data_IF_623882021371
#
_entry.id   IF_623882021371
#
_cell.length_a   1.000
_cell.length_b   1.000
_cell.length_c   1.000
_cell.angle_alpha   90.00
_cell.angle_beta   90.00
_cell.angle_gamma   90.00
#
_symmetry.space_group_name_H-M   'P 1'
#
loop_
_entity.id
_entity.type
_entity.pdbx_description
1 polymer ?
#
# COMPACT_ATOMS: atom_id res chain seq x y z
N UNK A 1 -8.78 -25.92 -10.91
CA UNK A 1 -8.99 -25.17 -9.97
C UNK A 1 -10.64 -24.65 -10.33
N UNK A 2 -11.86 -24.21 -9.15
CA UNK A 2 -12.61 -23.61 -10.07
C UNK A 2 -12.84 -22.14 -9.92
N UNK A 3 -13.49 -21.66 -10.46
CA UNK A 3 -12.95 -20.03 -11.03
C UNK A 3 -13.26 -19.34 -9.58
N UNK A 4 -14.33 -19.90 -8.77
CA UNK A 4 -14.62 -19.18 -7.13
C UNK A 4 -13.40 -19.41 -5.90
N UNK A 5 -12.64 -20.85 -6.17
CA UNK A 5 -11.47 -20.96 -5.38
C UNK A 5 -10.04 -19.51 -6.02
N UNK A 6 -9.92 -19.50 -7.58
CA UNK A 6 -9.60 -18.68 -8.28
C UNK A 6 -9.49 -17.03 -7.55
N UNK A 7 -10.73 -16.85 -7.90
CA UNK A 7 -11.39 -15.34 -7.22
C UNK A 7 -10.94 -15.34 -5.63
N UNK A 8 -11.24 -16.28 -5.02
CA UNK A 8 -11.16 -16.51 -3.12
C UNK A 8 -9.51 -16.19 -3.33
N UNK A 9 -8.87 -16.72 -3.95
CA UNK A 9 -7.37 -17.12 -3.72
C UNK A 9 -6.49 -15.40 -4.38
N UNK A 10 -7.54 -14.62 -5.03
CA UNK A 10 -6.79 -13.51 -5.40
C UNK A 10 -7.27 -12.13 -4.46
N UNK A 11 -8.51 -12.20 -3.71
CA UNK A 11 -8.53 -11.44 -2.46
C UNK A 11 -7.50 -11.79 -1.35
N UNK A 12 -7.61 -13.06 -1.06
CA UNK A 12 -6.72 -13.26 -0.27
C UNK A 12 -5.06 -13.13 -0.26
N UNK A 13 -4.72 -13.22 -1.16
CA UNK A 13 -3.46 -13.05 -1.69
C UNK A 13 -3.23 -11.57 -1.73
N UNK A 14 -3.76 -10.67 -2.21
CA UNK A 14 -3.77 -9.32 -1.99
C UNK A 14 -3.89 -8.78 -0.37
N UNK A 15 -4.23 -9.30 0.51
CA UNK A 15 -4.35 -9.31 1.57
C UNK A 15 -2.97 -8.80 2.10
N UNK A 16 -1.60 -9.59 1.93
CA UNK A 16 -0.20 -10.05 2.63
C UNK A 16 0.74 -8.72 1.63
N UNK A 17 0.20 -8.76 0.15
CA UNK A 17 0.81 -7.80 -0.53
C UNK A 17 0.73 -6.18 -0.12
N UNK A 18 -0.37 -6.02 0.15
CA UNK A 18 -1.20 -4.61 0.93
C UNK A 18 -0.71 -4.27 2.32
N UNK A 19 -0.56 -5.36 3.31
CA UNK A 19 0.22 -4.89 4.45
C UNK A 19 1.25 -4.64 4.44
N UNK A 20 2.33 -5.69 3.40
CA UNK A 20 3.95 -5.31 3.30
C UNK A 20 4.10 -3.86 2.66
N UNK A 21 3.41 -3.67 1.32
CA UNK A 21 3.22 -2.32 0.78
C UNK A 21 2.99 -1.33 2.04
N UNK A 22 1.98 -1.54 2.57
CA UNK A 22 1.45 -0.39 3.24
C UNK A 22 2.65 -0.11 4.83
N UNK A 23 2.77 -1.03 5.25
CA UNK A 23 3.95 -1.06 6.43
C UNK A 23 5.55 -0.49 5.55
N UNK A 24 5.70 -0.68 4.36
CA UNK A 24 7.21 -0.34 3.85
C UNK A 24 6.81 1.49 3.65
N UNK A 25 5.70 1.76 3.40
CA UNK A 25 5.59 3.23 2.64
C UNK A 25 4.89 3.84 3.61
N UNK A 26 3.82 3.78 4.73
CA UNK A 26 3.65 4.10 5.70
C UNK A 26 3.95 4.36 7.42
N UNK A 27 4.63 3.07 7.52
CA UNK A 27 4.97 2.83 9.06
C UNK A 27 6.51 3.55 8.73
N UNK A 28 6.68 3.98 10.69
CA UNK A 28 7.72 5.34 10.67
C UNK A 28 8.89 4.56 10.96
N UNK A 29 8.90 3.20 10.87
CA UNK A 29 10.07 2.95 11.16
C UNK A 29 11.06 2.24 9.87
N UNK A 30 10.46 2.84 8.60
CA UNK A 30 10.72 2.63 7.29
C UNK A 30 11.30 4.32 7.33
N UNK A 31 11.01 5.24 7.77
CA UNK A 31 11.31 6.63 7.62
C UNK A 31 12.40 7.02 7.20
N UNK A 32 13.54 6.42 7.71
CA UNK A 32 14.68 7.05 7.12
C UNK A 32 14.83 6.06 6.29
N UNK A 33 15.22 5.17 6.10
CA UNK A 33 15.14 4.71 4.48
C UNK A 33 14.38 5.20 3.34
N UNK A 34 13.06 5.75 3.61
CA UNK A 34 11.97 6.30 2.67
C UNK A 34 12.56 7.47 2.31
N UNK A 35 13.25 7.92 3.23
CA UNK A 35 13.78 9.81 3.24
C UNK A 35 15.23 9.58 2.69
N UNK A 36 15.56 8.34 2.74
CA UNK A 36 17.10 8.31 2.14
C UNK A 36 16.76 7.93 0.25
N UNK A 37 15.79 6.94 -0.06
CA UNK A 37 15.46 6.54 -0.95
C UNK A 37 14.65 8.22 -1.55
N UNK A 38 13.78 8.98 -0.95
CA UNK A 38 13.20 10.42 -1.86
C UNK A 38 14.21 11.46 -2.19
N UNK A 39 15.13 11.33 -1.44
CA UNK A 39 16.40 12.45 -1.53
C UNK A 39 17.18 11.67 -2.70
N UNK A 40 17.32 10.22 -2.93
CA UNK A 40 18.16 9.94 -3.93
C UNK A 40 17.20 10.18 -5.73
N UNK A 41 16.02 9.87 -5.11
CA UNK A 41 15.03 10.13 -6.51
C UNK A 41 14.58 11.33 -6.72
N UNK A 42 15.10 12.37 -5.86
CA UNK A 42 15.20 13.75 -6.29
C UNK A 42 16.89 14.66 -6.97
N UNK A 43 17.50 13.99 -6.19
CA UNK A 43 18.86 14.31 -6.42
C UNK A 43 20.15 13.91 -7.25
N UNK A 44 19.38 12.26 -8.17
CA UNK A 44 20.50 11.51 -8.87
C UNK A 44 20.02 12.24 -10.05
N UNK A 45 21.00 12.04 -11.15
CA UNK A 45 21.29 13.00 -12.42
C UNK A 45 20.83 11.67 -13.29
N UNK A 46 20.56 10.87 -13.08
CA UNK A 46 20.34 9.48 -13.58
C UNK A 46 18.85 8.61 -13.79
N UNK A 47 18.18 9.12 -14.32
CA UNK A 47 16.58 9.02 -14.72
C UNK A 47 16.40 7.12 -14.10
N UNK A 48 17.26 6.38 -14.43
CA UNK A 48 16.87 5.33 -14.20
C UNK A 48 16.97 4.48 -12.66
N UNK A 49 17.61 5.55 -12.29
CA UNK A 49 18.50 5.28 -10.26
C UNK A 49 17.11 5.99 -9.49
N UNK A 50 16.48 7.56 -10.16
CA UNK A 50 15.45 7.91 -9.55
C UNK A 50 14.23 7.90 -9.96
N UNK A 51 14.23 6.53 -10.87
CA UNK A 51 12.77 5.70 -11.20
C UNK A 51 12.92 4.22 -9.98
N UNK A 52 13.70 4.16 -9.76
CA UNK A 52 14.48 2.81 -8.74
C UNK A 52 13.86 3.20 -7.60
N UNK A 53 14.67 4.58 -7.38
CA UNK A 53 14.41 4.81 -5.44
C UNK A 53 12.75 5.24 -5.41
N UNK A 54 12.39 6.06 -6.50
CA UNK A 54 10.56 6.29 -6.40
C UNK A 54 10.00 5.34 -6.14
N UNK A 55 10.16 3.71 -6.55
CA UNK A 55 9.04 2.68 -6.18
C UNK A 55 8.97 2.78 -4.68
N UNK A 56 10.23 2.79 -3.91
CA UNK A 56 9.92 2.39 -2.66
C UNK A 56 9.31 3.64 -1.68
N UNK A 57 8.99 4.79 -2.63
CA UNK A 57 8.10 5.91 -2.08
C UNK A 57 6.65 6.06 -2.13
N UNK A 58 6.36 5.05 -2.82
CA UNK A 58 4.98 5.19 -3.75
C UNK A 58 4.50 3.40 -3.43
N UNK A 59 2.57 3.42 -2.74
CA UNK A 59 2.51 2.12 -2.30
C UNK A 59 2.25 1.06 -3.18
N UNK A 60 1.52 2.12 -4.22
CA UNK A 60 0.75 1.46 -5.71
C UNK A 60 2.36 1.11 -6.42
N UNK A 61 3.23 1.65 -6.60
CA UNK A 61 4.43 1.05 -7.01
C UNK A 61 5.22 0.17 -6.46
N UNK A 62 5.37 -0.04 -5.35
CA UNK A 62 5.87 -0.74 -4.38
C UNK A 62 4.86 -2.49 -4.17
N UNK A 63 3.97 -2.09 -4.47
CA UNK A 63 2.90 -3.53 -4.39
C UNK A 63 3.06 -4.12 -5.66
N UNK A 64 3.76 -3.86 -7.09
CA UNK A 64 4.24 -4.64 -7.80
C UNK A 64 4.66 -5.42 -7.45
N UNK A 65 6.40 -5.22 -7.23
CA UNK A 65 7.31 -5.85 -6.82
C UNK A 65 7.00 -7.42 -5.75
N UNK A 66 6.31 -6.44 -4.57
CA UNK A 66 5.87 -7.64 -3.70
C UNK A 66 4.66 -8.60 -4.45
N UNK A 67 3.66 -7.93 -5.13
CA UNK A 67 2.97 -9.08 -6.07
C UNK A 67 3.69 -9.97 -7.05
N UNK A 68 4.93 -9.44 -7.61
CA UNK A 68 5.69 -10.36 -8.33
C UNK A 68 5.94 -11.37 -7.52
N UNK A 69 6.83 -11.36 -6.47
CA UNK A 69 7.27 -12.36 -5.22
C UNK A 69 6.28 -13.10 -5.20
N UNK A 70 4.72 -12.51 -4.67
CA UNK A 70 4.50 -13.35 -4.29
C UNK A 70 3.88 -14.37 -5.37
N UNK A 71 3.75 -13.95 -6.32
CA UNK A 71 3.50 -14.87 -7.94
C UNK A 71 4.52 -15.94 -8.05
N UNK A 72 5.23 -15.24 -7.93
CA UNK A 72 6.79 -16.68 -7.99
C UNK A 72 6.89 -17.60 -7.25
N UNK A 73 6.40 -17.10 -5.61
CA UNK A 73 6.15 -17.66 -4.52
C UNK A 73 5.48 -19.09 -4.70
N UNK A 74 4.15 -18.53 -5.24
CA UNK A 74 2.61 -19.29 -5.14
C UNK A 74 2.78 -19.59 -6.17
N UNK A 75 3.27 -19.87 -7.79
CA UNK A 75 2.36 -20.01 -8.64
C UNK A 75 1.27 -19.54 -8.90
N UNK A 76 0.57 -18.62 -8.34
CA UNK A 76 -1.02 -18.35 -8.51
C UNK A 76 -1.00 -17.46 -10.33
N UNK A 77 -1.91 -18.58 -10.74
CA UNK A 77 -2.57 -18.12 -12.06
C UNK A 77 -4.66 -18.08 -11.92
N UNK A 78 -4.50 -16.82 -13.04
CA UNK A 78 -5.88 -16.36 -12.85
C UNK A 78 -6.64 -16.30 -14.18
N UNK A 79 -7.50 -17.05 -14.49
CA UNK A 79 -8.40 -17.20 -15.84
C UNK A 79 -7.21 -18.65 -16.65
N UNK A 80 -6.61 -18.29 -17.36
CA UNK A 80 -5.54 -18.86 -18.44
C UNK A 80 -4.53 -19.67 -17.29
N UNK A 81 -4.09 -20.96 -17.91
CA UNK A 81 -2.88 -21.93 -17.00
C UNK A 81 -1.36 -21.42 -17.28
N UNK A 82 -1.99 -20.59 -18.69
CA UNK A 82 -0.55 -20.15 -19.42
C UNK A 82 0.45 -19.01 -18.63
N UNK A 83 1.45 -18.79 -19.36
CA UNK A 83 2.19 -17.27 -19.02
C UNK A 83 1.11 -16.07 -18.92
N UNK A 84 0.19 -15.82 -19.55
CA UNK A 84 -1.32 -14.64 -19.87
C UNK A 84 -1.75 -14.83 -18.37
N UNK A 85 -2.11 -15.99 -17.39
CA UNK A 85 -2.26 -16.25 -16.06
C UNK A 85 -1.60 -15.46 -15.22
N UNK A 86 -0.75 -15.28 -15.12
CA UNK A 86 1.00 -14.06 -14.49
C UNK A 86 0.48 -12.93 -14.65
N UNK A 87 0.17 -12.77 -16.11
CA UNK A 87 0.06 -11.54 -16.20
C UNK A 87 -1.97 -10.81 -15.89
N UNK A 88 -2.64 -11.80 -15.90
CA UNK A 88 -3.84 -10.78 -15.85
C UNK A 88 -3.42 -11.21 -13.91
N UNK A 89 -3.38 -11.83 -13.15
CA UNK A 89 -3.40 -11.99 -11.93
C UNK A 89 -2.24 -11.03 -11.17
N UNK A 90 -1.36 -10.84 -11.65
CA UNK A 90 -0.40 -9.77 -11.30
C UNK A 90 -1.10 -8.12 -11.47
N UNK A 91 -1.90 -7.81 -12.41
CA UNK A 91 -2.73 -6.94 -12.39
C UNK A 91 -3.77 -6.57 -11.80
N UNK A 92 -4.39 -7.91 -11.67
CA UNK A 92 -5.88 -7.96 -10.71
C UNK A 92 -5.35 -8.12 -9.27
N UNK A 93 -4.10 -8.34 -8.94
CA UNK A 93 -3.79 -8.39 -7.32
C UNK A 93 -3.13 -7.25 -6.83
N UNK A 94 -2.45 -6.38 -7.79
CA UNK A 94 -1.64 -5.08 -7.06
C UNK A 94 -3.21 -4.25 -7.22
N UNK A 95 -4.04 -4.30 -8.31
CA UNK A 95 -5.35 -3.39 -7.93
C UNK A 95 -6.03 -3.93 -6.71
N UNK A 96 -6.59 -5.09 -6.33
CA UNK A 96 -6.99 -5.05 -4.81
C UNK A 96 -6.36 -5.07 -3.93
N UNK A 97 -5.02 -4.88 -3.91
CA UNK A 97 -4.23 -4.41 -3.17
C UNK A 97 -4.03 -2.88 -2.59
N UNK A 98 -4.04 -2.61 -3.78
CA UNK A 98 -4.46 -0.82 -3.89
C UNK A 98 -6.26 -0.49 -3.15
N UNK A 99 -6.69 -1.25 -3.37
CA UNK A 99 -7.99 -1.24 -3.08
C UNK A 99 -8.07 -1.33 -1.55
N UNK A 100 -7.09 -2.06 -1.42
CA UNK A 100 -7.34 -2.35 0.30
C UNK A 100 -5.99 -1.60 1.09
N UNK A 101 -5.09 -1.11 0.86
CA UNK A 101 -4.15 0.17 1.36
C UNK A 101 -5.60 1.33 1.27
N UNK A 102 -5.93 1.69 0.45
CA UNK A 102 -6.76 2.91 0.38
C UNK A 102 -7.90 3.02 0.90
N UNK A 103 -8.52 2.15 1.26
CA UNK A 103 -9.69 1.64 2.33
C UNK A 103 -9.19 1.93 3.84
N UNK A 104 -7.97 1.38 4.06
CA UNK A 104 -7.58 0.96 5.23
C UNK A 104 -7.00 2.73 5.71
N UNK A 105 -6.45 3.41 4.50
CA UNK A 105 -6.06 5.45 4.45
C UNK A 105 -7.24 5.74 4.94
N UNK A 106 -8.29 5.86 4.40
CA UNK A 106 -9.81 5.93 4.48
C UNK A 106 -10.07 6.54 6.02
N UNK A 107 -9.99 4.91 6.34
CA UNK A 107 -10.34 4.79 8.07
C UNK A 107 -9.21 5.47 8.92
N UNK A 108 -8.40 5.57 8.68
CA UNK A 108 -7.01 6.16 9.64
C UNK A 108 -7.83 7.63 9.84
N UNK A 109 -7.74 8.47 8.11
CA UNK A 109 -7.79 9.35 8.23
C UNK A 109 -9.51 10.12 9.01
N UNK A 110 -10.33 9.18 8.76
CA UNK A 110 -11.73 9.34 9.63
C UNK A 110 -11.71 9.39 11.17
N UNK A 111 -10.49 8.50 11.66
CA UNK A 111 -9.99 8.30 12.91
C UNK A 111 -9.31 9.22 13.46
N UNK A 112 -8.61 9.83 12.62
CA UNK A 112 -7.86 11.12 13.00
C UNK A 112 -8.70 12.56 12.92
N UNK A 113 -9.57 12.61 12.07
CA UNK A 113 -10.67 13.59 12.17
C UNK A 113 -11.38 13.72 13.46
N UNK A 114 -11.88 12.36 13.82
CA UNK A 114 -12.66 12.23 14.98
C UNK A 114 -11.95 12.89 16.50
N UNK A 115 -10.55 12.34 16.12
CA UNK A 115 -9.71 12.65 17.47
C UNK A 115 -9.17 14.27 17.80
N UNK A 116 -9.28 14.54 15.94
CA UNK A 116 -8.81 16.39 16.19
C UNK A 116 -10.26 16.84 16.55
N UNK A 117 -11.31 16.83 16.15
CA UNK A 117 -12.81 16.92 16.79
C UNK A 117 -12.83 17.38 18.14
N UNK A 118 -12.40 15.92 18.53
CA UNK A 118 -12.47 16.04 19.86
C UNK A 118 -11.67 16.66 20.85
N UNK A 119 -10.81 16.86 20.68
CA UNK A 119 -9.89 18.14 20.89
C UNK A 119 -10.05 18.83 20.99
N UNK A 120 -10.41 19.65 19.94
CA UNK A 120 -10.75 20.80 19.72
C UNK A 120 -12.19 21.57 20.58
N UNK A 121 -13.08 20.61 20.83
CA UNK A 121 -14.27 20.50 21.68
C UNK A 121 -13.74 20.50 23.32
N UNK A 122 -12.72 19.88 23.53
CA UNK A 122 -12.13 20.36 24.65
C UNK A 122 -11.08 21.36 25.24
N UNK A 123 -10.17 21.51 24.50
CA UNK A 123 -9.68 23.11 24.33
C UNK A 123 -11.02 24.18 24.64
N UNK A 124 -11.97 24.14 23.87
CA UNK A 124 -12.97 25.26 24.25
C UNK A 124 -13.67 25.08 25.06
N UNK A 125 -14.24 24.06 25.80
CA UNK A 125 -14.50 23.74 26.95
C UNK A 125 -14.03 24.41 27.94
N UNK A 126 -12.23 24.18 28.24
CA UNK A 126 -11.72 24.63 29.27
C UNK A 126 -11.63 26.56 28.80
N UNK A 127 -11.52 26.94 27.82
CA UNK A 127 -11.66 28.50 27.89
C UNK A 127 -12.80 28.88 28.23
N UNK A 128 -14.14 28.37 28.14
CA UNK A 128 -15.47 28.79 28.35
C UNK A 128 -15.29 28.44 30.12
N UNK A 129 -14.70 27.65 30.84
CA UNK A 129 -14.85 27.21 31.87
C UNK A 129 -13.49 28.30 32.80
N UNK A 130 -12.55 29.26 32.31
CA UNK A 130 -11.96 29.79 32.56
C UNK A 130 -12.21 31.62 32.73
N UNK A 131 -13.18 31.83 31.77
CA UNK A 131 -13.58 33.16 31.86
C UNK A 131 -14.94 33.15 32.78
#
# INVERSE_FOLDING_TARGET
>A
MTIGTQLTWLFILAIPVACIAWTVTHEEIFREPREYCARCSKTSRNIFKRKFFYVFTCEYCFSHYVTILMLVITRYHLLFTDWRGYLVSGFSLVWIANLYMSLYNLIRLDVKKEKTDISIKEEEKKRISED
#
